data_IF_433733451707
#
_entry.id   IF_433733451707
#
_cell.length_a   1.000
_cell.length_b   1.000
_cell.length_c   1.000
_cell.angle_alpha   90.00
_cell.angle_beta   90.00
_cell.angle_gamma   90.00
#
_symmetry.space_group_name_H-M   'P 1'
#
loop_
_entity.id
_entity.type
_entity.pdbx_description
1 polymer ?
#
# COMPACT_ATOMS: atom_id res chain seq x y z
N UNK A 1 -15.47 -18.05 -1.86
CA UNK A 1 -14.14 -19.18 -1.72
C UNK A 1 -13.23 -17.97 -1.45
N UNK A 2 -13.42 -17.37 0.43
CA UNK A 2 -12.60 -16.29 0.76
C UNK A 2 -11.09 -17.24 0.89
N UNK A 3 -10.30 -16.70 -0.14
CA UNK A 3 -8.94 -16.90 -0.47
C UNK A 3 -7.88 -15.78 1.09
N UNK A 4 -8.46 -16.97 2.46
CA UNK A 4 -7.64 -16.24 3.32
C UNK A 4 -6.05 -16.00 3.33
N UNK A 5 -5.56 -15.02 2.67
CA UNK A 5 -4.14 -14.59 2.70
C UNK A 5 -3.52 -15.07 4.10
N UNK A 6 -3.17 -16.72 4.10
CA UNK A 6 -2.43 -16.96 5.38
C UNK A 6 -0.86 -16.51 5.20
N UNK A 7 -0.81 -15.69 6.34
CA UNK A 7 0.63 -14.58 6.66
C UNK A 7 1.57 -15.61 6.26
N UNK A 8 2.42 -15.20 5.18
CA UNK A 8 3.27 -15.84 4.40
C UNK A 8 4.46 -15.82 5.24
N UNK A 9 4.87 -16.88 5.62
CA UNK A 9 6.51 -17.25 6.94
C UNK A 9 7.24 -16.29 6.70
N UNK A 10 7.93 -15.62 8.06
CA UNK A 10 8.10 -14.65 8.32
C UNK A 10 9.20 -13.98 7.71
N UNK A 11 10.22 -14.45 6.24
CA UNK A 11 11.01 -14.33 5.76
C UNK A 11 11.25 -12.62 5.18
N UNK A 12 12.85 -12.03 5.99
CA UNK A 12 12.35 -10.69 5.26
C UNK A 12 12.14 -10.47 4.07
N UNK A 13 11.22 -9.90 2.96
CA UNK A 13 10.91 -9.14 1.90
C UNK A 13 12.12 -8.16 1.75
N UNK A 14 12.88 -8.84 0.72
CA UNK A 14 14.01 -7.08 0.50
C UNK A 14 13.31 -6.62 -0.74
N UNK A 15 13.19 -4.99 -0.62
CA UNK A 15 12.92 -3.98 -0.96
C UNK A 15 13.31 -3.77 -2.39
N UNK A 16 13.05 -2.98 -3.67
CA UNK A 16 14.04 -2.68 -4.12
C UNK A 16 15.19 -1.24 -4.02
N UNK A 17 15.29 -1.15 -2.50
CA UNK A 17 16.08 -0.42 -2.01
C UNK A 17 17.37 -1.07 -1.48
N UNK A 18 17.30 -2.50 -1.71
CA UNK A 18 18.14 -3.51 -0.94
C UNK A 18 17.73 -3.51 0.85
N UNK A 19 16.84 -3.13 1.20
CA UNK A 19 16.59 -3.38 2.60
C UNK A 19 15.90 -4.29 2.84
N UNK A 20 16.25 -5.31 4.27
CA UNK A 20 15.13 -6.11 4.13
C UNK A 20 14.44 -5.87 5.33
N UNK A 21 12.74 -5.65 5.06
CA UNK A 21 11.93 -5.53 5.63
C UNK A 21 10.59 -6.57 6.21
N UNK A 22 10.70 -6.76 7.49
CA UNK A 22 10.43 -7.58 7.78
C UNK A 22 8.89 -7.19 7.72
N UNK A 23 7.74 -7.88 7.47
CA UNK A 23 6.01 -7.27 7.17
C UNK A 23 5.51 -8.28 8.25
N UNK A 24 4.84 -7.89 9.35
CA UNK A 24 4.18 -8.35 10.36
C UNK A 24 2.93 -8.19 10.51
N UNK A 25 2.48 -7.17 10.04
CA UNK A 25 0.82 -6.78 9.90
C UNK A 25 0.31 -6.36 8.45
N UNK A 26 -0.45 -7.11 7.98
CA UNK A 26 -1.13 -5.76 6.77
C UNK A 26 -2.38 -5.61 6.96
N UNK A 27 -3.10 -5.31 8.02
CA UNK A 27 -4.49 -5.04 7.99
C UNK A 27 -4.65 -3.71 7.60
N UNK A 28 -3.78 -2.69 7.81
CA UNK A 28 -3.49 -1.10 7.13
C UNK A 28 -2.29 -1.10 6.23
N UNK A 29 -3.20 -1.12 5.19
CA UNK A 29 -2.06 -0.72 3.87
C UNK A 29 -1.99 1.10 3.35
N UNK A 30 -1.14 1.78 2.96
CA UNK A 30 -0.78 2.37 2.18
C UNK A 30 -0.37 2.36 1.01
N UNK A 31 -1.12 2.45 -0.36
CA UNK A 31 -0.59 1.99 -1.42
C UNK A 31 -0.41 3.65 -2.52
N UNK A 32 0.48 3.41 -2.56
CA UNK A 32 1.54 4.62 -3.46
C UNK A 32 1.77 3.98 -4.75
N UNK A 33 1.27 4.69 -6.21
CA UNK A 33 1.09 4.23 -7.63
C UNK A 33 -0.05 3.74 -8.02
N UNK A 34 -0.99 4.04 -9.09
CA UNK A 34 -1.77 3.45 -9.23
C UNK A 34 -1.83 2.14 -9.31
N UNK A 35 -0.81 1.31 -10.52
CA UNK A 35 -0.88 0.20 -10.26
C UNK A 35 -0.28 -1.05 -9.12
N UNK A 36 -0.29 -0.44 -8.39
CA UNK A 36 0.13 -0.73 -6.98
C UNK A 36 -0.80 -0.92 -6.42
N UNK A 37 -1.69 0.16 -6.25
CA UNK A 37 -3.28 -0.17 -5.96
C UNK A 37 -4.43 -1.44 -6.45
N UNK A 38 -4.11 -1.11 -8.02
CA UNK A 38 -5.06 -1.53 -9.02
C UNK A 38 -4.48 -2.98 -8.58
N UNK A 39 -3.12 -3.70 -8.51
CA UNK A 39 -2.71 -5.12 -8.06
C UNK A 39 -3.35 -5.70 -6.55
N UNK A 40 -3.02 -4.88 -5.79
CA UNK A 40 -3.67 -4.79 -4.40
C UNK A 40 -5.55 -5.02 -4.23
N UNK A 41 -5.99 -4.44 -5.30
CA UNK A 41 -7.83 -4.58 -4.74
C UNK A 41 -7.60 -5.92 -5.84
N UNK A 42 -6.72 -5.96 -7.06
CA UNK A 42 -6.98 -7.56 -7.99
C UNK A 42 -6.74 -8.88 -6.79
N UNK A 43 -6.06 -8.31 -5.79
CA UNK A 43 -5.50 -9.54 -4.91
C UNK A 43 -7.07 -9.67 -3.79
N UNK A 44 -8.24 -8.66 -3.87
CA UNK A 44 -8.99 -8.83 -3.04
C UNK A 44 -8.89 -8.14 -1.79
N UNK A 45 -7.37 -7.66 -1.45
CA UNK A 45 -7.28 -6.70 -0.06
C UNK A 45 -7.54 -5.43 -0.38
N UNK A 46 -8.23 -4.67 -0.98
CA UNK A 46 -8.86 -3.87 -1.26
C UNK A 46 -9.54 -2.86 0.12
N UNK A 47 -9.97 -3.84 1.09
CA UNK A 47 -10.79 -3.43 1.83
C UNK A 47 -9.51 -2.90 3.15
N UNK A 48 -8.46 -3.31 3.28
CA UNK A 48 -6.82 -3.20 4.12
C UNK A 48 -6.59 -1.49 3.72
N UNK A 49 -6.69 -1.56 2.25
CA UNK A 49 -6.34 0.00 1.87
C UNK A 49 -7.01 1.13 2.47
N UNK A 50 -6.57 2.15 3.62
CA UNK A 50 -6.67 2.85 4.54
C UNK A 50 -6.52 4.37 3.41
N UNK A 51 -5.54 4.56 2.40
CA UNK A 51 -5.38 5.63 2.02
C UNK A 51 -4.49 5.27 0.51
N UNK A 52 -4.64 6.01 -0.54
CA UNK A 52 -3.59 6.18 -1.85
C UNK A 52 -3.45 7.16 -1.97
N UNK A 53 -2.38 7.37 -2.79
CA UNK A 53 -2.10 8.26 -3.52
C UNK A 53 -2.93 9.03 -4.91
N UNK A 54 -2.29 10.31 -5.45
CA UNK A 54 -3.52 10.95 -6.30
C UNK A 54 -3.12 10.33 -7.53
N UNK A 55 -2.40 9.10 -7.95
CA UNK A 55 -2.65 8.41 -9.34
C UNK A 55 -3.53 7.27 -9.02
N UNK A 56 -3.89 6.78 -7.89
CA UNK A 56 -4.74 5.69 -8.18
C UNK A 56 -5.85 5.88 -8.01
N UNK A 57 -6.26 5.58 -9.32
CA UNK A 57 -8.10 5.62 -10.12
C UNK A 57 -9.09 4.45 -10.11
N UNK A 58 -8.23 3.60 -10.15
CA UNK A 58 -9.14 2.23 -10.10
C UNK A 58 -8.36 1.41 -9.17
N UNK A 59 -9.82 0.46 -8.86
CA UNK A 59 -10.95 0.49 -8.72
C UNK A 59 -11.97 1.85 -8.28
N UNK A 60 -13.15 2.24 -8.60
CA UNK A 60 -13.45 3.30 -8.17
C UNK A 60 -13.64 3.22 -6.84
N UNK A 61 -13.72 2.74 -5.85
CA UNK A 61 -13.87 2.22 -4.41
C UNK A 61 -12.63 2.85 -3.52
N UNK A 62 -11.41 2.76 -4.60
CA UNK A 62 -9.66 3.93 -3.99
C UNK A 62 -10.22 5.24 -4.26
N UNK A 63 -10.93 6.12 -5.06
CA UNK A 63 -11.42 7.17 -4.42
C UNK A 63 -12.41 7.67 -3.59
N UNK A 64 -12.76 7.08 -2.84
CA UNK A 64 -13.34 7.09 -1.79
C UNK A 64 -12.21 7.58 -0.15
N UNK A 65 -10.93 6.51 -0.62
CA UNK A 65 -10.15 6.92 0.31
C UNK A 65 -9.62 8.29 0.46
N UNK A 66 -8.72 8.63 1.63
CA UNK A 66 -7.69 9.67 2.16
C UNK A 66 -6.60 9.93 0.38
N UNK A 67 -6.62 11.36 -0.11
CA UNK A 67 -5.48 11.14 -0.62
C UNK A 67 -4.40 11.61 -0.72
N UNK A 68 -2.92 11.00 -0.42
CA UNK A 68 -1.89 11.21 0.09
C UNK A 68 -0.87 12.17 -1.03
N UNK A 69 -1.65 13.29 -1.97
CA UNK A 69 -1.08 13.36 -2.70
C UNK A 69 -0.36 12.95 -4.01
N UNK A 70 0.36 13.26 -4.93
CA UNK A 70 1.37 12.88 -6.15
C UNK A 70 2.20 11.87 -5.28
N UNK A 71 2.65 10.70 -5.93
CA UNK A 71 3.11 10.16 -5.14
C UNK A 71 4.88 10.38 -4.84
N UNK A 72 5.44 11.01 -6.22
CA UNK A 72 6.69 11.65 -5.68
C UNK A 72 7.24 12.68 -4.95
N UNK A 73 5.94 13.53 -3.99
CA UNK A 73 5.90 14.45 -3.11
C UNK A 73 4.85 14.02 -2.30
N UNK A 74 4.64 12.52 -1.96
CA UNK A 74 3.93 11.57 -0.90
C UNK A 74 4.54 12.22 0.31
N UNK A 75 3.78 13.18 1.22
CA UNK A 75 3.97 13.58 2.68
C UNK A 75 3.92 12.67 3.96
N UNK A 76 5.35 12.32 4.59
CA UNK A 76 5.29 11.60 5.34
C UNK A 76 4.66 11.65 6.56
N UNK A 77 3.90 12.66 6.87
CA UNK A 77 2.80 13.14 8.14
C UNK A 77 1.48 12.96 7.40
N UNK A 78 1.12 12.95 6.23
CA UNK A 78 0.10 12.23 5.41
C UNK A 78 0.11 10.78 5.88
N UNK A 79 1.48 10.22 5.42
CA UNK A 79 0.88 9.04 5.15
C UNK A 79 0.14 8.58 6.91
N UNK A 80 1.68 8.91 8.04
CA UNK A 80 1.54 8.52 9.31
C UNK A 80 0.54 8.72 9.53
N UNK A 81 -0.31 10.07 9.76
CA UNK A 81 -1.62 10.14 9.68
C UNK A 81 -2.44 9.29 9.87
N UNK A 82 -2.29 8.21 8.64
CA UNK A 82 -3.64 7.26 8.30
C UNK A 82 -3.19 5.72 9.27
N UNK A 83 -1.96 5.91 10.19
CA UNK A 83 -1.80 4.83 10.83
C UNK A 83 -1.50 3.84 10.06
N UNK A 84 -0.96 3.29 9.16
CA UNK A 84 -0.38 2.15 8.42
C UNK A 84 0.19 0.93 9.35
N UNK A 85 0.19 0.39 8.76
CA UNK A 85 1.14 -1.03 9.47
C UNK A 85 1.84 -1.76 8.28
N UNK A 86 1.51 -1.32 6.68
CA UNK A 86 2.25 -1.43 5.84
C UNK A 86 2.52 -0.18 4.84
N UNK A 87 3.57 0.13 4.16
CA UNK A 87 3.70 1.30 2.96
C UNK A 87 3.92 0.39 1.83
N UNK A 88 3.34 0.30 0.54
CA UNK A 88 3.57 -0.60 -0.85
C UNK A 88 3.91 0.87 -1.68
N UNK A 89 5.18 0.91 -2.28
CA UNK A 89 5.65 2.38 -2.94
C UNK A 89 6.47 1.89 -3.74
N UNK A 90 6.44 2.50 -5.02
CA UNK A 90 7.14 1.97 -6.22
C UNK A 90 8.63 2.79 -5.99
N UNK A 91 9.62 2.27 -6.67
CA UNK A 91 11.28 2.63 -6.87
C UNK A 91 11.05 4.04 -6.84
N UNK A 92 12.33 5.07 -6.15
CA UNK A 92 12.48 6.12 -6.70
C UNK A 92 11.08 7.41 -6.35
N UNK A 93 10.31 6.65 -5.10
CA UNK A 93 10.16 7.18 -4.00
C UNK A 93 11.16 8.48 -3.26
N UNK A 94 11.11 9.57 -3.57
CA UNK A 94 12.05 10.46 -2.74
C UNK A 94 13.22 10.11 -1.61
#
# INVERSE_FOLDING_TARGET
MGVQAQPATSEPVRGVDGVATRVEDTRRLVTLGGAITEIVYALGLGDRVVAADASSLYPPDVLEKPRLGYYRQASAEGILAQRPTLVVAPEGLG
#
